data_IF_328777455413
#
_entry.id   IF_328777455413
#
_cell.length_a   1.000
_cell.length_b   1.000
_cell.length_c   1.000
_cell.angle_alpha   90.00
_cell.angle_beta   90.00
_cell.angle_gamma   90.00
#
_symmetry.space_group_name_H-M   'P 1'
#
loop_
_entity.id
_entity.type
_entity.pdbx_description
1 polymer ?
#
# COMPACT_ATOMS: atom_id res chain seq x y z
N UNK A 1 16.44 -9.94 -27.51
CA UNK A 1 15.45 -8.66 -27.34
C UNK A 1 14.76 -9.13 -26.03
N UNK A 2 14.80 -8.20 -25.32
CA UNK A 2 14.49 -8.46 -24.05
C UNK A 2 12.63 -8.44 -24.27
N UNK A 3 11.95 -9.22 -23.88
CA UNK A 3 10.32 -9.25 -24.27
C UNK A 3 10.14 -8.39 -22.67
N UNK A 4 9.16 -7.63 -22.56
CA UNK A 4 8.55 -6.91 -21.67
C UNK A 4 7.51 -7.75 -21.01
N UNK A 5 7.79 -8.51 -20.33
CA UNK A 5 6.49 -9.59 -19.97
C UNK A 5 6.13 -8.32 -18.49
N UNK A 6 4.91 -8.30 -18.67
CA UNK A 6 4.18 -7.26 -17.75
C UNK A 6 2.91 -8.07 -17.05
N UNK A 7 3.30 -7.81 -15.68
CA UNK A 7 1.80 -8.12 -14.99
C UNK A 7 1.02 -6.74 -14.58
N UNK A 8 -0.38 -6.62 -14.54
CA UNK A 8 -1.16 -5.32 -14.28
C UNK A 8 -1.60 -6.32 -13.07
N UNK A 9 -1.54 -5.22 -11.88
CA UNK A 9 -2.91 -5.70 -10.84
C UNK A 9 -4.50 -6.07 -11.19
N UNK A 10 -4.99 -7.00 -10.83
CA UNK A 10 -6.67 -7.29 -10.43
C UNK A 10 -7.10 -6.42 -9.66
N UNK A 11 -8.09 -5.64 -9.68
CA UNK A 11 -8.41 -4.58 -8.66
C UNK A 11 -9.63 -5.86 -8.36
N UNK A 12 -10.29 -6.28 -8.56
CA UNK A 12 -11.46 -7.46 -8.50
C UNK A 12 -10.66 -8.41 -7.09
N UNK A 13 -9.25 -9.16 -7.40
CA UNK A 13 -9.25 -9.70 -6.35
C UNK A 13 -8.09 -8.79 -5.61
N UNK A 14 -7.70 -7.52 -5.55
CA UNK A 14 -6.51 -7.04 -4.82
C UNK A 14 -7.03 -6.04 -3.58
N UNK A 15 -7.03 -6.23 -2.52
CA UNK A 15 -7.07 -5.29 -1.48
C UNK A 15 -5.98 -4.52 -0.93
N UNK A 16 -6.33 -3.10 0.10
CA UNK A 16 -4.85 -2.70 0.19
C UNK A 16 -5.10 -1.88 1.83
N UNK A 17 -5.18 -2.36 2.85
CA UNK A 17 -5.69 -1.93 4.30
C UNK A 17 -4.21 -1.09 4.92
N UNK A 18 -4.70 -0.48 5.83
CA UNK A 18 -3.81 -0.01 7.21
C UNK A 18 -5.01 0.16 8.32
N UNK A 19 -4.00 0.02 9.39
CA UNK A 19 -4.57 -0.02 10.54
C UNK A 19 -3.52 0.98 11.63
N UNK A 20 -4.34 2.05 12.47
CA UNK A 20 -4.26 3.00 13.08
C UNK A 20 -4.36 2.76 14.40
N UNK A 21 -3.54 2.60 16.22
CA UNK A 21 -4.30 2.93 17.03
C UNK A 21 -4.98 4.05 17.40
N UNK A 22 -6.45 3.84 18.14
CA UNK A 22 -7.18 5.15 18.31
C UNK A 22 -6.84 4.84 19.68
N UNK A 23 -7.30 5.96 20.37
CA UNK A 23 -7.39 6.41 21.97
C UNK A 23 -6.16 5.41 22.82
N UNK A 24 -4.51 4.42 21.80
CA UNK A 24 -4.03 3.64 22.48
C UNK A 24 -4.30 2.55 22.69
N UNK A 25 -5.78 2.28 22.38
CA UNK A 25 -6.30 1.22 23.30
C UNK A 25 -6.92 0.20 21.71
N UNK A 26 -7.50 0.73 21.19
CA UNK A 26 -8.34 -0.42 19.74
C UNK A 26 -7.60 0.37 18.11
N UNK A 27 -7.70 -0.28 17.69
CA UNK A 27 -7.43 -0.44 15.88
C UNK A 27 -8.37 0.20 15.51
N UNK A 28 -8.06 1.23 14.94
CA UNK A 28 -8.77 1.69 13.47
C UNK A 28 -8.26 0.67 12.36
N UNK A 29 -9.27 0.39 11.39
CA UNK A 29 -8.88 -0.58 10.17
C UNK A 29 -8.99 0.47 8.93
N UNK A 30 -8.54 0.67 7.94
CA UNK A 30 -9.18 1.81 6.90
C UNK A 30 -8.56 0.75 5.58
N UNK A 31 -8.84 1.24 4.19
CA UNK A 31 -8.70 0.36 3.15
C UNK A 31 -8.93 1.65 2.24
N UNK A 32 -7.76 1.31 1.14
CA UNK A 32 -7.79 2.18 -0.14
C UNK A 32 -8.91 1.42 -1.41
N UNK A 33 -9.86 2.00 -1.82
CA UNK A 33 -10.78 1.22 -2.58
C UNK A 33 -10.22 1.15 -4.30
N UNK A 34 -9.22 2.40 -4.16
CA UNK A 34 -8.94 2.49 -5.71
C UNK A 34 -7.48 2.90 -5.75
N UNK A 35 -6.85 1.55 -6.31
CA UNK A 35 -5.22 1.69 -6.18
C UNK A 35 -4.78 0.55 -7.86
N UNK A 36 -3.81 1.00 -8.57
CA UNK A 36 -3.47 0.35 -9.57
C UNK A 36 -1.81 0.14 -9.12
N UNK A 37 -1.36 -1.04 -9.78
CA UNK A 37 -0.20 -1.41 -10.02
C UNK A 37 0.52 -2.62 -11.10
N UNK A 38 1.58 -2.22 -11.60
CA UNK A 38 2.29 -2.33 -12.27
C UNK A 38 3.46 -3.40 -12.35
N UNK A 39 4.14 -4.44 -13.00
CA UNK A 39 5.22 -5.23 -12.25
C UNK A 39 5.74 -5.30 -14.16
N UNK A 40 6.85 -4.73 -14.43
CA UNK A 40 7.90 -5.32 -15.69
C UNK A 40 8.57 -6.20 -15.70
N UNK A 41 8.92 -6.77 -16.03
CA UNK A 41 10.09 -7.96 -16.16
C UNK A 41 10.03 -9.32 -15.70
N UNK A 42 10.54 -10.21 -15.95
CA UNK A 42 10.04 -11.48 -16.17
C UNK A 42 10.59 -11.81 -14.68
N UNK A 43 11.74 -11.21 -14.07
CA UNK A 43 12.45 -11.82 -12.53
C UNK A 43 11.72 -10.50 -11.99
N UNK A 44 10.47 -11.25 -10.44
CA UNK A 44 10.34 -10.41 -10.08
C UNK A 44 11.83 -9.40 -9.37
N UNK A 45 12.26 -10.03 -9.33
CA UNK A 45 13.53 -9.27 -8.37
C UNK A 45 14.50 -8.83 -8.78
N UNK A 46 13.97 -8.25 -10.17
CA UNK A 46 15.12 -6.98 -11.06
C UNK A 46 14.20 -6.35 -11.92
N UNK A 47 12.30 -6.49 -11.23
CA UNK A 47 11.74 -6.08 -12.35
C UNK A 47 11.45 -4.41 -11.51
N UNK A 48 10.86 -3.91 -12.71
CA UNK A 48 10.08 -2.32 -12.24
C UNK A 48 9.12 -2.96 -11.16
N UNK A 49 8.68 -2.21 -10.33
CA UNK A 49 7.32 -2.14 -9.36
C UNK A 49 6.65 -0.69 -9.11
N UNK A 50 5.58 -0.41 -9.72
CA UNK A 50 4.94 0.90 -9.38
C UNK A 50 3.56 0.96 -9.22
N UNK A 51 3.30 1.36 -8.27
CA UNK A 51 1.93 1.12 -7.44
C UNK A 51 1.41 3.17 -7.62
N UNK A 52 0.08 3.20 -7.51
CA UNK A 52 -0.42 4.32 -7.28
C UNK A 52 -1.92 4.36 -6.63
N UNK A 53 -2.47 5.21 -5.96
CA UNK A 53 -3.25 4.91 -4.95
C UNK A 53 -4.23 5.99 -4.65
N UNK A 54 -5.53 6.45 -5.02
CA UNK A 54 -6.14 7.63 -4.88
C UNK A 54 -6.55 7.78 -3.82
N UNK A 55 -5.78 8.41 -3.23
CA UNK A 55 -5.89 8.93 -1.88
C UNK A 55 -7.64 9.05 -1.11
N UNK A 56 -8.30 9.97 -2.43
CA UNK A 56 -9.56 9.95 -2.26
C UNK A 56 -10.71 8.88 -1.84
N UNK A 57 -9.93 7.75 -2.42
CA UNK A 57 -11.02 6.13 -2.31
C UNK A 57 -9.98 5.48 -0.65
N UNK A 58 -9.99 6.77 0.17
CA UNK A 58 -9.96 5.81 1.71
C UNK A 58 -11.31 5.54 2.18
N UNK A 59 -11.67 5.03 3.22
CA UNK A 59 -12.49 3.95 3.52
C UNK A 59 -12.40 3.41 4.94
N UNK A 60 -13.08 3.94 6.05
CA UNK A 60 -13.25 3.63 7.02
C UNK A 60 -14.10 3.22 8.32
N UNK A 61 -15.44 2.86 6.65
CA UNK A 61 -16.79 3.10 7.33
C UNK A 61 -17.21 3.47 8.02
N UNK A 62 -16.85 4.78 8.21
CA UNK A 62 -17.55 5.92 8.93
C UNK A 62 -16.91 7.50 7.90
N UNK A 63 -18.12 7.85 7.95
CA UNK A 63 -18.40 9.21 6.93
C UNK A 63 -17.44 10.52 7.26
N UNK A 64 -17.64 11.05 8.56
CA UNK A 64 -17.17 12.34 8.95
C UNK A 64 -15.68 11.68 9.18
N UNK A 65 -15.33 10.50 9.86
CA UNK A 65 -13.76 10.60 9.61
C UNK A 65 -12.72 9.93 8.39
N UNK A 66 -14.21 9.25 7.24
CA UNK A 66 -13.52 9.63 6.01
C UNK A 66 -13.11 10.93 5.26
N UNK A 67 -14.23 11.66 5.68
CA UNK A 67 -14.05 13.21 4.89
C UNK A 67 -12.78 14.11 5.93
N UNK A 68 -11.95 13.74 6.95
CA UNK A 68 -11.26 14.38 7.79
C UNK A 68 -10.34 13.79 7.58
N UNK A 69 -10.03 12.38 6.72
CA UNK A 69 -8.50 11.98 6.50
C UNK A 69 -8.36 12.45 4.95
N UNK A 70 -9.80 12.98 4.27
CA UNK A 70 -9.38 13.52 2.75
C UNK A 70 -9.06 14.94 2.77
N UNK A 71 -8.95 15.98 4.24
CA UNK A 71 -9.19 17.18 4.45
C UNK A 71 -7.44 17.44 4.32
N UNK A 72 -7.38 18.62 4.76
CA UNK A 72 -6.13 18.92 5.07
C UNK A 72 -5.18 18.74 6.16
N UNK A 73 -6.36 18.36 6.86
CA UNK A 73 -5.29 17.44 7.96
C UNK A 73 -4.46 16.60 7.89
N UNK A 74 -4.80 15.59 6.92
CA UNK A 74 -4.16 14.51 6.46
C UNK A 74 -3.55 14.38 5.20
N UNK A 75 -4.82 13.91 4.02
CA UNK A 75 -4.20 13.58 2.99
C UNK A 75 -4.13 14.65 1.69
N UNK A 76 -4.98 15.27 2.54
CA UNK A 76 -5.41 16.53 1.64
C UNK A 76 -5.32 16.33 0.00
N UNK A 77 -6.80 15.66 -0.32
CA UNK A 77 -6.81 14.94 -1.40
C UNK A 77 -7.05 15.98 -3.11
N UNK A 78 -7.55 16.45 -2.80
CA UNK A 78 -7.82 17.50 -3.43
C UNK A 78 -6.28 18.30 -4.20
N UNK A 79 -5.73 18.72 -3.43
CA UNK A 79 -4.26 18.78 -3.75
C UNK A 79 -3.35 17.72 -4.44
N UNK A 80 -3.55 16.72 -3.36
CA UNK A 80 -2.67 15.70 -3.43
C UNK A 80 -3.70 14.36 -4.11
N UNK A 81 -3.85 14.23 -5.11
CA UNK A 81 -4.80 13.32 -5.94
C UNK A 81 -4.30 11.52 -5.57
N UNK A 82 -2.82 11.37 -5.74
CA UNK A 82 -2.67 9.97 -5.49
C UNK A 82 -1.47 10.03 -4.45
N UNK A 83 -1.39 8.81 -4.14
CA UNK A 83 0.03 8.36 -3.54
C UNK A 83 0.78 7.38 -4.19
N UNK A 84 2.17 7.22 -4.53
CA UNK A 84 2.58 6.82 -5.47
C UNK A 84 3.89 5.98 -4.79
N UNK A 85 3.97 4.72 -5.06
CA UNK A 85 4.82 3.49 -4.95
C UNK A 85 5.63 3.33 -6.33
N UNK A 86 7.17 3.31 -5.49
CA UNK A 86 8.22 2.94 -6.67
C UNK A 86 9.26 1.89 -6.14
N UNK A 87 9.44 0.51 -6.66
CA UNK A 87 10.09 0.07 -5.84
C UNK A 87 11.24 0.14 -6.34
N UNK A 88 12.75 -0.01 -5.17
CA UNK A 88 14.21 -0.05 -5.53
C UNK A 88 14.42 -1.11 -5.33
N UNK A 89 14.13 -2.41 -4.79
CA UNK A 89 15.18 -3.38 -4.61
C UNK A 89 13.64 -4.36 -4.06
N UNK A 90 13.68 -6.11 -4.60
CA UNK A 90 12.66 -6.91 -3.62
C UNK A 90 13.82 -8.44 -4.03
N UNK A 91 14.25 -8.32 -2.75
CA UNK A 91 15.10 -9.30 -1.96
C UNK A 91 14.62 -11.09 -1.66
N UNK A 92 14.95 -12.12 -2.49
CA UNK A 92 14.69 -13.10 -1.94
C UNK A 92 15.27 -13.15 -0.63
N UNK A 93 14.58 -13.86 0.81
CA UNK A 93 14.53 -14.33 1.96
C UNK A 93 14.67 -15.56 1.91
N UNK A 94 13.92 -16.56 1.62
CA UNK A 94 13.51 -17.45 1.38
C UNK A 94 12.75 -18.00 0.46
N UNK A 95 12.10 -19.59 0.13
CA UNK A 95 11.34 -19.48 -1.66
C UNK A 95 10.32 -19.15 -1.42
N UNK A 96 9.77 -18.62 -0.40
CA UNK A 96 8.46 -17.48 -0.37
C UNK A 96 8.44 -16.34 0.20
N UNK A 97 9.08 -15.96 1.12
CA UNK A 97 9.42 -14.74 1.29
C UNK A 97 10.40 -13.67 0.95
N UNK A 98 10.36 -12.37 0.61
CA UNK A 98 10.69 -11.33 0.10
C UNK A 98 10.55 -9.96 0.77
N UNK A 99 11.64 -9.16 0.70
CA UNK A 99 11.71 -7.82 1.34
C UNK A 99 11.68 -6.85 -0.03
N UNK A 100 10.78 -6.41 -0.03
CA UNK A 100 10.54 -5.23 -0.62
C UNK A 100 10.89 -3.83 -0.34
N UNK A 101 11.86 -2.91 -1.09
CA UNK A 101 12.00 -1.41 -0.45
C UNK A 101 11.54 -0.74 -1.67
N UNK A 102 11.43 0.38 -1.29
CA UNK A 102 11.02 1.67 -2.20
C UNK A 102 10.49 2.97 -2.08
N UNK A 103 10.18 3.80 -2.82
CA UNK A 103 9.71 4.98 -2.64
C UNK A 103 8.58 5.54 -2.37
N UNK A 104 8.16 5.72 -1.27
CA UNK A 104 6.48 6.31 -1.59
C UNK A 104 6.25 7.54 -1.26
N UNK A 105 5.19 8.00 -2.06
CA UNK A 105 5.48 9.22 -1.99
C UNK A 105 4.13 10.04 -1.62
N UNK A 106 3.53 10.31 -0.55
CA UNK A 106 2.38 10.73 -0.08
C UNK A 106 2.90 12.38 0.54
N UNK A 107 1.61 13.23 -0.34
CA UNK A 107 1.72 14.80 -0.19
C UNK A 107 3.00 15.45 -1.01
N UNK A 108 3.95 15.14 -1.82
CA UNK A 108 4.65 14.91 -2.66
C UNK A 108 5.98 15.25 -1.60
N UNK A 109 5.89 14.14 -0.73
CA UNK A 109 7.10 13.66 0.14
C UNK A 109 7.20 12.44 -0.06
N UNK A 110 8.40 12.04 -0.13
CA UNK A 110 9.05 10.52 -0.47
C UNK A 110 10.04 10.50 0.38
N UNK A 111 9.77 8.98 0.84
CA UNK A 111 10.33 8.44 1.99
C UNK A 111 10.56 7.17 1.49
N UNK A 112 11.53 6.13 1.92
CA UNK A 112 11.98 4.45 1.88
C UNK A 112 11.03 4.24 2.56
N UNK A 113 10.44 2.79 2.16
CA UNK A 113 9.56 1.98 2.49
C UNK A 113 10.05 0.81 2.08
N UNK A 114 10.16 0.10 3.46
CA UNK A 114 10.43 -1.27 3.61
C UNK A 114 8.95 -2.38 4.05
N UNK A 115 8.79 -3.26 3.31
CA UNK A 115 7.46 -4.35 3.07
C UNK A 115 7.81 -5.96 3.00
N UNK A 116 7.19 -6.50 4.20
CA UNK A 116 7.62 -7.70 3.91
C UNK A 116 6.59 -8.31 2.82
N UNK A 117 6.70 -9.47 1.91
CA UNK A 117 6.53 -9.42 0.78
C UNK A 117 6.15 -11.60 1.06
N UNK A 118 5.41 -11.79 0.53
CA UNK A 118 4.67 -13.31 0.54
C UNK A 118 4.29 -13.43 -0.46
N UNK A 119 5.36 -14.48 -1.45
CA UNK A 119 4.94 -14.67 -2.75
C UNK A 119 3.71 -16.22 -2.67
N UNK A 120 2.48 -15.71 -3.13
CA UNK A 120 1.86 -17.15 -2.81
C UNK A 120 1.27 -18.13 -4.01
N UNK A 121 2.58 -17.86 -5.19
CA UNK A 121 2.54 -18.37 -6.51
C UNK A 121 2.16 -18.02 -7.72
N UNK A 122 2.30 -18.82 -8.16
CA UNK A 122 1.52 -18.14 -9.96
C UNK A 122 1.06 -19.68 -9.86
N UNK A 123 -0.73 -19.37 -10.99
CA UNK A 123 -1.53 -20.11 -11.26
C UNK A 123 -2.57 -19.71 -12.36
N UNK A 124 -2.98 -20.61 -13.36
CA UNK A 124 -3.58 -20.00 -14.60
C UNK A 124 -5.03 -20.25 -14.05
N UNK A 125 -6.75 -19.41 -14.51
CA UNK A 125 -7.15 -18.93 -13.94
C UNK A 125 -7.91 -20.20 -15.36
N UNK A 126 -9.21 -20.46 -15.08
CA UNK A 126 -10.11 -20.89 -16.16
C UNK A 126 -10.15 -20.44 -17.25
N UNK A 127 -10.16 -19.21 -17.62
CA UNK A 127 -10.28 -18.60 -19.05
C UNK A 127 -8.90 -18.43 -19.48
N UNK A 128 -7.63 -18.76 -19.20
CA UNK A 128 -6.54 -18.86 -19.42
C UNK A 128 -5.32 -17.76 -19.25
N UNK A 129 -6.19 -17.17 -18.09
CA UNK A 129 -4.88 -16.08 -17.51
C UNK A 129 -4.16 -16.08 -16.72
N UNK A 130 -2.89 -16.15 -16.84
CA UNK A 130 -1.62 -16.35 -15.55
C UNK A 130 -1.69 -15.31 -14.49
N UNK A 131 -1.60 -15.87 -13.31
CA UNK A 131 -2.34 -14.72 -12.01
C UNK A 131 -0.69 -14.89 -10.87
N UNK A 132 -0.66 -14.38 -10.80
CA UNK A 132 0.30 -14.51 -9.41
C UNK A 132 -0.11 -13.64 -8.01
N UNK A 133 -0.32 -14.28 -7.02
CA UNK A 133 -0.80 -13.60 -5.71
C UNK A 133 0.55 -13.17 -4.45
N UNK A 134 0.12 -12.26 -4.19
CA UNK A 134 1.59 -11.46 -3.19
C UNK A 134 0.53 -11.00 -1.88
N UNK A 135 1.10 -11.21 -0.58
CA UNK A 135 0.63 -11.00 0.48
C UNK A 135 1.90 -9.67 0.88
N UNK A 136 1.70 -8.99 1.76
CA UNK A 136 2.25 -7.41 2.03
C UNK A 136 1.82 -7.17 2.97
N UNK A 137 2.93 -6.79 4.08
CA UNK A 137 3.24 -5.95 5.18
C UNK A 137 3.85 -5.24 5.69
N UNK A 138 3.65 -4.13 6.45
CA UNK A 138 4.89 -3.39 6.58
C UNK A 138 4.39 -2.36 8.07
N UNK A 139 5.04 -1.74 8.03
CA UNK A 139 4.90 -0.01 9.15
C UNK A 139 5.55 0.79 8.86
N UNK A 140 4.80 1.85 8.92
CA UNK A 140 4.85 3.24 8.31
C UNK A 140 5.20 4.39 9.76
N UNK A 141 6.02 5.31 10.08
CA UNK A 141 5.58 6.30 11.14
C UNK A 141 5.22 7.60 9.41
N UNK A 142 3.67 7.89 9.91
CA UNK A 142 3.07 8.97 9.47
C UNK A 142 3.70 9.98 9.47
N UNK A 143 4.24 10.20 10.37
CA UNK A 143 4.61 11.53 10.67
C UNK A 143 6.01 12.39 9.63
N UNK A 144 6.28 11.16 8.94
CA UNK A 144 7.32 11.09 7.71
C UNK A 144 7.34 11.89 6.75
N UNK A 145 5.88 11.81 6.52
CA UNK A 145 5.01 12.55 5.55
C UNK A 145 4.12 13.63 5.77
N UNK A 146 4.58 14.15 6.79
CA UNK A 146 3.90 15.28 7.85
C UNK A 146 2.22 14.77 7.75
N UNK A 147 1.98 13.58 8.13
CA UNK A 147 0.33 13.28 8.32
C UNK A 147 0.23 13.85 10.02
N UNK A 148 0.31 14.98 10.45
CA UNK A 148 1.10 14.85 11.55
C UNK A 148 -0.38 15.88 12.89
N UNK A 149 -1.48 15.10 12.13
CA UNK A 149 -2.56 16.13 13.27
C UNK A 149 -2.77 14.64 14.10
N UNK A 150 -3.19 15.25 15.15
CA UNK A 150 -3.49 14.65 16.85
C UNK A 150 -4.31 15.53 17.48
N UNK A 151 -4.11 15.17 18.22
CA UNK A 151 -4.95 15.60 19.50
C UNK A 151 -4.10 14.63 21.19
N UNK A 152 -3.55 15.66 22.15
CA UNK A 152 -3.79 14.91 23.33
C UNK A 152 -4.78 14.31 24.40
N UNK A 153 -4.38 13.45 24.59
CA UNK A 153 -5.32 12.77 26.01
C UNK A 153 -5.01 13.63 27.14
N UNK A 154 -6.31 13.78 27.84
CA UNK A 154 -6.03 13.96 29.09
C UNK A 154 -5.31 13.06 30.19
N UNK A 155 -5.62 11.68 29.92
CA UNK A 155 -4.54 10.79 30.97
C UNK A 155 -3.14 10.76 30.36
N UNK A 156 -2.72 11.47 29.28
CA UNK A 156 -1.55 11.20 28.93
C UNK A 156 -1.61 11.08 27.52
N UNK A 157 -0.64 10.55 26.30
CA UNK A 157 -0.75 10.19 25.26
C UNK A 157 -1.50 10.96 23.97
N UNK A 158 -1.85 10.11 23.23
CA UNK A 158 -2.54 10.74 21.77
C UNK A 158 -3.40 9.73 21.28
N UNK A 159 -4.34 10.94 20.77
CA UNK A 159 -5.58 9.82 19.82
C UNK A 159 -5.37 9.40 18.94
N UNK A 160 -4.37 9.56 17.83
CA UNK A 160 -3.66 8.26 17.01
C UNK A 160 -2.21 8.40 16.63
N UNK A 161 -2.12 7.10 16.59
CA UNK A 161 -1.08 6.63 17.13
C UNK A 161 0.08 7.30 15.64
N UNK A 162 1.43 7.20 15.96
CA UNK A 162 1.99 7.89 15.17
C UNK A 162 2.39 6.48 13.43
N UNK A 163 2.42 5.49 14.37
CA UNK A 163 2.71 4.24 13.70
C UNK A 163 1.60 3.72 12.95
N UNK A 164 1.78 3.26 11.33
CA UNK A 164 0.23 2.97 10.35
C UNK A 164 1.01 1.60 10.57
N UNK A 165 0.39 0.35 10.42
CA UNK A 165 -0.07 -0.77 9.88
C UNK A 165 -0.39 -0.76 8.52
N UNK A 166 0.21 -1.42 7.40
CA UNK A 166 0.53 -1.51 6.19
C UNK A 166 -0.19 -3.21 6.01
N UNK A 167 -1.23 -3.46 5.06
CA UNK A 167 -1.28 -5.27 4.56
C UNK A 167 -2.05 -4.68 3.24
N UNK A 168 -1.81 -5.81 2.70
CA UNK A 168 -2.02 -5.99 1.24
C UNK A 168 -2.26 -7.41 0.79
N UNK A 169 -3.49 -7.81 0.01
CA UNK A 169 -3.73 -9.14 -0.68
C UNK A 169 -3.53 -8.77 -2.00
N UNK A 170 -2.75 -9.19 -2.72
CA UNK A 170 -2.71 -8.54 -4.41
C UNK A 170 -2.39 -9.79 -5.49
N UNK A 171 -3.21 -9.61 -6.46
CA UNK A 171 -3.27 -10.87 -7.37
C UNK A 171 -3.09 -9.53 -9.00
N UNK A 172 -2.09 -10.55 -9.64
CA UNK A 172 -1.35 -9.98 -11.01
C UNK A 172 -1.48 -10.56 -12.32
N UNK A 173 -2.06 -10.02 -13.08
CA UNK A 173 -2.69 -10.59 -14.13
C UNK A 173 -1.38 -10.54 -15.35
N UNK A 174 -0.70 -11.53 -15.70
CA UNK A 174 0.07 -11.42 -16.58
C UNK A 174 -0.15 -11.00 -18.27
N UNK A 175 0.49 -10.34 -18.78
CA UNK A 175 -0.16 -9.65 -20.19
C UNK A 175 0.33 -10.01 -21.17
N UNK A 176 -0.48 -10.63 -22.54
CA UNK A 176 0.14 -11.49 -23.61
C UNK A 176 0.66 -10.20 -24.43
#
# INVERSE_FOLDING_TARGET
>A
MATNVKWVLDPSHSELLFRVKHLMITNVKGEFRKFSAVIEGEDFTKARIVATVETASVFTNEENRDNHLKSADFFDTEKYKEMKFVGTSLKKVDDDNYVLTGQLTIKNISREVVLDVEYGGTNKDPWGNQKAGFSLNGKINRKEWELNWNAALETGGVLVSDEVRIYGEVQFVKQS
#
